data_IF_671610654340
#
_entry.id   IF_671610654340
#
_cell.length_a   1.000
_cell.length_b   1.000
_cell.length_c   1.000
_cell.angle_alpha   90.00
_cell.angle_beta   90.00
_cell.angle_gamma   90.00
#
_symmetry.space_group_name_H-M   'P 1'
#
loop_
_entity.id
_entity.type
_entity.pdbx_description
1 polymer ?
#
# COMPACT_ATOMS: atom_id res chain seq x y z
N UNK A 1 -4.34 45.75 -21.22
CA UNK A 1 -3.74 45.72 -19.68
C UNK A 1 -5.15 44.93 -19.33
N UNK A 2 -4.70 43.52 -18.79
CA UNK A 2 -5.72 42.91 -17.80
C UNK A 2 -5.53 43.87 -15.88
N UNK A 3 -6.54 44.18 -15.43
CA UNK A 3 -6.46 45.04 -14.83
C UNK A 3 -6.21 43.26 -13.72
N UNK A 4 -5.38 43.58 -13.05
CA UNK A 4 -4.84 42.83 -11.79
C UNK A 4 -6.00 43.38 -10.49
N UNK A 5 -6.78 42.64 -10.70
CA UNK A 5 -7.04 42.96 -9.08
C UNK A 5 -6.41 42.13 -8.05
N UNK A 6 -6.01 43.49 -6.83
CA UNK A 6 -5.90 43.08 -6.18
C UNK A 6 -6.20 42.20 -5.10
N UNK A 7 -5.73 40.56 -5.48
CA UNK A 7 -6.15 39.65 -4.42
C UNK A 7 -6.00 39.47 -2.98
N UNK A 8 -7.17 39.34 -2.38
CA UNK A 8 -7.40 39.88 -0.95
C UNK A 8 -7.21 38.69 0.06
N UNK A 9 -5.67 38.67 0.27
CA UNK A 9 -5.08 38.13 1.00
C UNK A 9 -5.70 37.43 2.25
N UNK A 10 -6.81 38.18 2.68
CA UNK A 10 -6.70 37.57 4.03
C UNK A 10 -8.64 36.94 4.05
N UNK A 11 -9.14 36.64 2.67
CA UNK A 11 -9.30 36.04 2.79
C UNK A 11 -8.93 34.26 2.10
N UNK A 12 -9.41 33.57 2.77
CA UNK A 12 -9.51 31.78 2.45
C UNK A 12 -9.75 31.33 0.84
N UNK A 13 -8.35 31.01 0.07
CA UNK A 13 -8.82 30.77 -0.73
C UNK A 13 -9.38 29.05 -1.34
N UNK A 14 -10.52 29.53 -2.14
CA UNK A 14 -10.89 27.88 -2.06
C UNK A 14 -11.21 27.77 -3.41
N UNK A 15 -10.63 26.59 -3.79
CA UNK A 15 -10.07 26.52 -5.41
C UNK A 15 -11.79 26.07 -5.96
N UNK A 16 -11.61 26.42 -7.10
CA UNK A 16 -13.13 25.59 -7.79
C UNK A 16 -13.08 24.55 -8.11
N UNK A 17 -14.41 24.02 -7.91
CA UNK A 17 -14.48 22.24 -7.78
C UNK A 17 -14.09 22.09 -9.52
N UNK A 18 -13.16 21.09 -9.06
CA UNK A 18 -12.63 20.63 -10.41
C UNK A 18 -13.22 19.03 -10.47
N UNK A 19 -12.82 18.23 -12.07
CA UNK A 19 -13.52 16.74 -11.72
C UNK A 19 -12.25 16.22 -11.31
N UNK A 20 -10.99 16.55 -11.41
CA UNK A 20 -9.77 15.55 -10.78
C UNK A 20 -9.84 14.44 -10.36
N UNK A 21 -10.69 14.34 -9.19
CA UNK A 21 -10.38 13.62 -8.04
C UNK A 21 -11.64 12.55 -8.66
N UNK A 22 -12.67 12.69 -9.60
CA UNK A 22 -13.47 11.60 -10.13
C UNK A 22 -12.61 10.89 -11.50
N UNK A 23 -12.29 11.38 -12.14
CA UNK A 23 -11.49 11.34 -12.90
C UNK A 23 -10.14 10.22 -12.51
N UNK A 24 -9.53 10.53 -11.36
CA UNK A 24 -8.62 9.95 -10.63
C UNK A 24 -9.30 8.51 -9.98
N UNK A 25 -10.27 8.71 -9.48
CA UNK A 25 -10.89 7.18 -9.11
C UNK A 25 -11.57 6.60 -9.64
N UNK A 26 -11.64 7.04 -10.99
CA UNK A 26 -11.86 5.86 -12.20
C UNK A 26 -10.56 5.55 -12.29
N UNK A 27 -9.61 6.25 -12.88
CA UNK A 27 -8.56 5.48 -13.46
C UNK A 27 -7.52 4.32 -12.29
N UNK A 28 -7.98 4.64 -11.00
CA UNK A 28 -7.09 3.98 -9.89
C UNK A 28 -7.92 2.89 -9.96
N UNK A 29 -9.58 2.43 -10.37
CA UNK A 29 -10.52 1.30 -10.02
C UNK A 29 -9.65 0.29 -11.38
N UNK A 30 -9.87 1.28 -12.81
CA UNK A 30 -9.49 0.20 -13.85
C UNK A 30 -7.68 -0.05 -13.55
N UNK A 31 -6.71 0.60 -12.81
CA UNK A 31 -5.72 -0.08 -12.60
C UNK A 31 -5.67 -1.20 -11.53
N UNK A 32 -6.64 -0.92 -10.37
CA UNK A 32 -6.86 -2.03 -9.49
C UNK A 32 -7.34 -3.69 -10.14
N UNK A 33 -8.40 -3.14 -10.74
CA UNK A 33 -9.25 -4.38 -11.18
C UNK A 33 -8.27 -4.44 -12.49
N UNK A 34 -7.96 -4.25 -13.43
CA UNK A 34 -6.93 -4.84 -14.38
C UNK A 34 -5.97 -5.21 -14.11
N UNK A 35 -5.28 -4.99 -12.84
CA UNK A 35 -3.84 -5.66 -12.07
C UNK A 35 -4.74 -6.53 -11.45
N UNK A 36 -5.82 -6.85 -11.16
CA UNK A 36 -5.90 -8.17 -10.47
C UNK A 36 -6.37 -9.19 -11.26
N UNK A 37 -7.37 -8.91 -12.28
CA UNK A 37 -7.44 -9.88 -13.21
C UNK A 37 -6.21 -10.76 -14.07
N UNK A 38 -5.52 -9.39 -14.39
CA UNK A 38 -3.48 -10.18 -14.97
C UNK A 38 -3.02 -11.01 -13.84
N UNK A 39 -3.00 -10.48 -12.73
CA UNK A 39 -2.41 -11.01 -11.71
C UNK A 39 -3.63 -13.04 -11.75
N UNK A 40 -4.65 -12.60 -11.54
CA UNK A 40 -5.43 -14.17 -11.27
C UNK A 40 -4.98 -15.04 -12.85
N UNK A 41 -4.77 -14.37 -13.91
CA UNK A 41 -4.83 -15.23 -15.25
C UNK A 41 -3.63 -15.35 -15.06
N UNK A 42 -2.44 -14.90 -14.92
CA UNK A 42 -0.98 -15.48 -15.04
C UNK A 42 -1.06 -16.62 -13.72
N UNK A 43 -1.75 -16.02 -12.33
CA UNK A 43 -1.58 -17.74 -11.40
C UNK A 43 -2.47 -18.75 -11.83
N UNK A 44 -3.16 -18.42 -12.83
CA UNK A 44 -3.99 -19.37 -13.48
C UNK A 44 -3.36 -20.27 -14.81
N UNK A 45 -1.92 -19.86 -14.95
CA UNK A 45 -1.04 -20.40 -15.89
C UNK A 45 -1.49 -20.00 -17.18
N UNK A 46 -1.93 -18.71 -17.49
CA UNK A 46 -2.87 -17.62 -18.72
C UNK A 46 -1.36 -16.88 -18.63
N UNK A 47 -1.29 -16.16 -19.92
CA UNK A 47 -0.55 -15.02 -19.93
C UNK A 47 -1.27 -13.58 -19.75
N UNK A 48 -2.17 -13.77 -19.10
CA UNK A 48 -3.01 -12.38 -18.60
C UNK A 48 -2.58 -11.42 -19.91
N UNK A 49 -4.03 -10.23 -19.64
CA UNK A 49 -3.70 -8.91 -20.37
C UNK A 49 -3.60 -7.84 -19.31
N UNK A 50 -2.62 -7.41 -19.61
CA UNK A 50 -2.35 -6.23 -18.87
C UNK A 50 -2.66 -4.61 -19.21
N UNK A 51 -3.55 -4.88 -20.33
CA UNK A 51 -3.72 -3.38 -21.48
C UNK A 51 -4.83 -2.43 -19.93
N UNK A 52 -6.09 -3.22 -19.85
CA UNK A 52 -7.02 -2.63 -18.79
C UNK A 52 -5.73 -1.49 -17.33
N UNK A 53 -5.30 -2.43 -16.90
CA UNK A 53 -4.15 -1.96 -15.91
C UNK A 53 -3.34 -0.38 -16.48
N UNK A 54 -3.02 -0.75 -17.65
CA UNK A 54 -2.32 -0.18 -18.35
C UNK A 54 -2.97 1.52 -18.63
N UNK A 55 -4.17 1.24 -19.42
CA UNK A 55 -5.15 2.47 -19.86
C UNK A 55 -5.33 3.19 -18.57
N UNK A 56 -5.31 2.35 -17.45
CA UNK A 56 -5.77 2.87 -15.94
C UNK A 56 -5.09 3.86 -15.40
N UNK A 57 -3.73 3.46 -15.25
CA UNK A 57 -2.57 3.62 -14.93
C UNK A 57 -2.03 5.50 -15.72
N UNK A 58 -2.37 4.91 -17.14
CA UNK A 58 -2.24 6.27 -18.13
C UNK A 58 -3.13 7.27 -17.93
N UNK A 59 -4.45 6.54 -17.60
CA UNK A 59 -5.54 7.93 -16.95
C UNK A 59 -4.99 8.82 -15.31
N UNK A 60 -4.48 7.57 -14.60
CA UNK A 60 -3.61 8.61 -13.32
C UNK A 60 -2.74 9.42 -13.68
N UNK A 61 -2.24 8.80 -14.15
CA UNK A 61 -0.57 9.63 -14.50
C UNK A 61 -1.23 10.88 -15.45
N UNK A 62 -1.77 11.33 -16.27
CA UNK A 62 -2.44 12.22 -16.83
C UNK A 62 -3.51 13.16 -16.04
N UNK A 63 -4.18 12.72 -15.17
CA UNK A 63 -4.89 13.46 -14.47
C UNK A 63 -4.23 14.39 -13.16
N UNK A 64 -3.26 13.24 -12.37
CA UNK A 64 -2.39 14.24 -11.89
C UNK A 64 -1.05 14.90 -12.48
N UNK A 65 -0.76 14.80 -13.62
CA UNK A 65 0.00 15.69 -14.20
C UNK A 65 -0.87 16.76 -14.49
N UNK A 66 -2.20 17.46 -14.92
CA UNK A 66 -2.89 17.65 -15.22
C UNK A 66 -3.43 18.70 -13.92
N UNK A 67 -3.83 17.78 -12.69
CA UNK A 67 -4.06 18.54 -11.74
C UNK A 67 -2.88 19.22 -10.77
N UNK A 68 -1.65 18.90 -10.58
CA UNK A 68 -0.25 19.19 -9.94
C UNK A 68 -0.20 20.42 -11.29
N UNK A 69 -0.05 20.83 -12.43
CA UNK A 69 0.13 21.65 -13.27
C UNK A 69 -0.91 22.90 -12.40
N UNK A 70 -2.12 22.51 -12.11
CA UNK A 70 -3.26 23.47 -11.98
C UNK A 70 -2.92 24.25 -10.77
N UNK A 71 -2.37 23.54 -9.84
CA UNK A 71 -1.87 23.69 -8.20
C UNK A 71 -0.90 24.42 -8.36
N UNK A 72 0.27 24.15 -9.26
CA UNK A 72 1.69 25.05 -10.13
C UNK A 72 0.91 26.40 -10.21
N UNK A 73 0.07 26.60 -10.87
CA UNK A 73 -0.40 27.77 -11.70
C UNK A 73 -0.75 28.82 -10.90
N UNK A 74 -2.33 27.97 -10.02
CA UNK A 74 -2.38 28.88 -8.94
C UNK A 74 -1.61 29.58 -7.84
N UNK A 75 -0.64 28.66 -7.40
CA UNK A 75 0.19 29.31 -5.96
C UNK A 75 1.21 30.13 -7.02
N UNK A 76 1.31 30.13 -8.33
CA UNK A 76 2.37 31.26 -9.03
C UNK A 76 1.87 32.57 -9.02
N UNK A 77 0.25 32.62 -9.47
CA UNK A 77 -0.92 33.42 -9.82
C UNK A 77 -0.94 34.04 -8.46
N UNK A 78 -0.20 33.76 -7.19
CA UNK A 78 -0.26 34.05 -5.75
C UNK A 78 -1.26 34.25 -4.66
N UNK A 79 -2.55 33.09 -5.66
CA UNK A 79 -3.67 32.79 -5.02
C UNK A 79 -3.38 32.29 -3.12
N UNK A 80 -2.49 31.76 -2.96
CA UNK A 80 -2.29 30.92 -1.97
C UNK A 80 -2.01 31.91 -0.66
N UNK A 81 -2.71 31.97 0.03
CA UNK A 81 -2.47 33.07 1.49
C UNK A 81 -1.65 32.05 2.67
N UNK A 82 -1.41 32.77 3.93
CA UNK A 82 -0.63 32.11 4.94
C UNK A 82 -1.22 31.25 5.32
N UNK A 83 -2.57 30.69 5.46
CA UNK A 83 -3.37 30.61 6.17
C UNK A 83 -3.22 28.68 5.14
N UNK A 84 -3.39 29.16 3.88
CA UNK A 84 -3.86 27.84 3.56
C UNK A 84 -2.69 27.11 2.93
N UNK A 85 -1.14 27.94 2.91
CA UNK A 85 0.24 27.43 3.19
C UNK A 85 0.42 26.53 4.51
N UNK A 86 -0.24 27.00 5.38
CA UNK A 86 -0.26 26.02 7.00
C UNK A 86 -0.94 24.85 6.45
N UNK A 87 -2.30 24.80 6.10
CA UNK A 87 -2.74 23.99 5.92
C UNK A 87 -2.03 22.85 5.04
N UNK A 88 -1.26 22.97 3.65
CA UNK A 88 -0.74 22.09 2.89
C UNK A 88 0.35 21.57 3.71
N UNK A 89 1.20 22.12 5.15
CA UNK A 89 1.85 22.07 6.22
C UNK A 89 1.42 20.63 6.52
N UNK A 90 0.36 20.63 7.33
CA UNK A 90 -0.28 20.10 8.38
C UNK A 90 -0.83 19.02 7.46
N UNK A 91 -1.29 19.67 6.21
CA UNK A 91 -1.59 17.89 5.11
C UNK A 91 -0.81 16.95 5.32
N UNK A 92 0.46 17.39 4.54
CA UNK A 92 1.80 16.58 4.58
C UNK A 92 1.58 16.05 5.82
N UNK A 93 2.09 17.09 6.69
CA UNK A 93 2.19 16.12 8.47
C UNK A 93 1.34 14.82 8.64
N UNK A 94 -0.12 15.08 8.58
CA UNK A 94 -1.08 14.08 8.68
C UNK A 94 -0.82 12.83 7.73
N UNK A 95 -0.35 13.22 6.35
CA UNK A 95 -0.13 11.81 5.55
C UNK A 95 0.56 11.32 6.23
N UNK A 96 1.76 11.74 6.11
CA UNK A 96 3.37 11.39 6.96
C UNK A 96 2.87 10.28 8.11
N UNK A 97 1.92 10.68 8.98
CA UNK A 97 1.34 10.43 10.11
C UNK A 97 0.89 8.89 9.96
N UNK A 98 -0.10 9.06 8.98
CA UNK A 98 -0.57 8.36 7.95
C UNK A 98 0.18 7.11 8.05
N UNK A 99 0.95 6.96 6.77
CA UNK A 99 2.19 5.84 7.05
C UNK A 99 2.96 5.74 7.57
N UNK A 100 3.68 6.48 8.85
CA UNK A 100 4.00 5.25 9.97
C UNK A 100 2.96 4.80 10.89
N UNK A 101 1.98 5.27 10.94
CA UNK A 101 0.80 4.12 12.05
C UNK A 101 0.39 2.93 10.64
N UNK A 102 0.32 3.00 9.50
CA UNK A 102 0.13 2.03 8.83
C UNK A 102 1.80 0.98 8.85
N UNK A 103 2.78 1.57 8.61
CA UNK A 103 3.74 0.84 8.93
C UNK A 103 3.34 0.05 10.67
N UNK A 104 3.49 0.85 11.66
CA UNK A 104 2.96 0.33 13.16
C UNK A 104 2.53 -0.71 12.82
N UNK A 105 0.88 -0.82 12.10
CA UNK A 105 0.38 -1.89 12.67
C UNK A 105 1.18 -2.91 11.22
N UNK A 106 1.39 -3.19 10.64
CA UNK A 106 2.24 -4.13 9.97
C UNK A 106 3.34 -4.80 10.55
N UNK A 107 3.93 -3.84 11.43
CA UNK A 107 5.04 -4.20 12.11
C UNK A 107 5.07 -4.59 13.40
N UNK A 108 4.12 -4.31 14.41
CA UNK A 108 3.38 -3.95 15.32
C UNK A 108 2.59 -5.98 15.29
N UNK A 109 1.62 -6.08 14.05
CA UNK A 109 1.28 -7.67 14.04
C UNK A 109 2.27 -8.68 13.70
N UNK A 110 3.37 -8.19 13.14
CA UNK A 110 4.27 -9.29 12.68
C UNK A 110 5.37 -9.15 14.39
N UNK A 111 5.58 -8.31 14.98
CA UNK A 111 6.16 -8.83 16.09
C UNK A 111 5.07 -9.27 16.98
N UNK A 112 3.84 -9.23 17.29
CA UNK A 112 2.78 -9.71 17.87
C UNK A 112 2.95 -11.26 17.52
N UNK A 113 2.78 -11.94 16.03
CA UNK A 113 2.84 -12.99 15.65
C UNK A 113 4.54 -14.00 15.98
N UNK A 114 5.02 -13.12 15.77
CA UNK A 114 6.51 -13.96 15.83
C UNK A 114 7.27 -14.30 17.10
N UNK A 115 6.61 -13.33 18.14
CA UNK A 115 7.23 -13.14 19.84
C UNK A 115 6.24 -14.07 20.52
N UNK A 116 4.59 -13.59 20.04
CA UNK A 116 3.76 -14.50 21.34
C UNK A 116 2.76 -15.62 20.60
N UNK A 117 2.55 -15.24 19.40
CA UNK A 117 1.50 -16.61 18.58
C UNK A 117 2.18 -18.01 18.22
N UNK A 118 3.36 -17.85 17.56
CA UNK A 118 3.91 -18.97 16.94
C UNK A 118 5.01 -19.52 18.15
N UNK A 119 5.47 -18.89 19.45
CA UNK A 119 5.75 -19.63 20.37
C UNK A 119 4.28 -20.27 20.99
N UNK A 120 3.55 -19.38 21.19
CA UNK A 120 1.89 -20.14 22.22
C UNK A 120 1.49 -21.13 21.28
N UNK A 121 1.69 -21.35 19.61
CA UNK A 121 0.68 -22.65 18.85
C UNK A 121 1.50 -23.74 19.36
N UNK A 122 3.05 -23.39 19.53
CA UNK A 122 3.91 -24.68 19.40
C UNK A 122 4.02 -25.10 21.19
N UNK A 123 3.24 -24.73 22.20
CA UNK A 123 2.83 -24.64 23.61
C UNK A 123 4.21 -24.34 24.20
N UNK A 124 4.24 -23.05 24.14
CA UNK A 124 5.81 -22.55 24.68
C UNK A 124 4.92 -21.25 26.23
N UNK A 125 5.66 -20.87 27.08
CA UNK A 125 4.92 -20.33 28.39
C UNK A 125 3.86 -20.48 28.69
N UNK A 126 3.20 -19.70 29.01
CA UNK A 126 1.61 -19.92 30.10
C UNK A 126 0.77 -20.46 28.83
N UNK A 127 0.91 -20.85 27.76
CA UNK A 127 -0.12 -21.66 26.91
C UNK A 127 0.51 -23.51 26.44
N UNK A 128 0.95 -23.77 27.07
CA UNK A 128 1.14 -25.55 26.96
C UNK A 128 0.10 -25.83 26.79
N UNK A 129 -1.30 -25.45 26.94
CA UNK A 129 -2.63 -26.42 26.72
C UNK A 129 -2.30 -26.52 24.89
N UNK A 130 -1.65 -25.68 24.48
CA UNK A 130 -1.92 -25.43 22.76
C UNK A 130 -1.27 -26.62 22.45
N UNK A 131 0.15 -27.10 22.71
CA UNK A 131 0.30 -28.42 22.05
C UNK A 131 -0.20 -29.63 22.35
N UNK A 132 -1.61 -29.69 22.86
CA UNK A 132 -2.59 -30.84 22.91
C UNK A 132 -3.24 -30.57 22.17
N UNK A 133 -3.78 -29.64 21.21
CA UNK A 133 -4.76 -29.25 20.21
C UNK A 133 -3.53 -29.21 19.06
N UNK A 134 -2.41 -29.17 19.27
CA UNK A 134 -1.44 -28.72 17.57
C UNK A 134 0.11 -29.48 18.11
N UNK A 135 -0.27 -31.23 18.06
CA UNK A 135 0.67 -31.52 18.90
C UNK A 135 2.45 -32.30 17.75
N UNK A 136 1.70 -31.79 16.72
CA UNK A 136 2.69 -31.69 15.62
C UNK A 136 3.50 -30.33 15.16
N UNK A 137 3.09 -29.49 15.94
CA UNK A 137 3.35 -27.81 15.18
C UNK A 137 4.94 -27.16 15.94
N UNK A 138 5.61 -27.38 15.37
CA UNK A 138 6.65 -26.93 15.92
C UNK A 138 6.98 -25.35 15.51
N UNK A 139 7.04 -24.66 16.63
CA UNK A 139 7.80 -22.91 16.87
C UNK A 139 8.56 -22.40 16.15
N UNK A 140 8.98 -22.37 15.09
CA UNK A 140 10.17 -22.43 14.20
C UNK A 140 9.79 -21.39 12.86
N UNK A 141 10.42 -19.98 12.38
CA UNK A 141 10.41 -18.94 11.70
C UNK A 141 11.73 -19.24 10.70
N UNK A 142 11.38 -18.44 9.51
CA UNK A 142 10.11 -18.47 9.49
C UNK A 142 8.60 -19.83 9.47
N UNK A 143 7.70 -19.80 9.52
CA UNK A 143 6.24 -20.19 9.89
C UNK A 143 6.13 -20.89 8.18
N UNK A 144 6.65 -22.10 7.49
CA UNK A 144 6.09 -22.54 7.02
C UNK A 144 4.90 -23.52 6.90
N UNK A 145 4.59 -24.30 7.95
CA UNK A 145 3.40 -25.41 8.59
C UNK A 145 2.48 -24.15 8.92
N UNK A 146 1.46 -24.79 8.97
CA UNK A 146 -0.30 -24.66 9.62
C UNK A 146 -0.04 -25.32 10.71
N UNK A 147 -0.94 -24.89 11.65
CA UNK A 147 -0.89 -25.96 13.15
C UNK A 147 -1.68 -27.39 12.79
N UNK A 148 -2.70 -27.33 11.47
CA UNK A 148 -3.27 -28.54 11.41
C UNK A 148 -3.55 -28.62 9.84
N UNK A 149 -2.50 -29.58 9.48
CA UNK A 149 -2.62 -29.88 8.15
C UNK A 149 -3.24 -31.38 7.47
N UNK A 150 -3.75 -31.42 8.46
CA UNK A 150 -4.94 -32.42 8.47
C UNK A 150 -6.10 -31.60 7.26
N UNK A 151 -6.50 -30.35 7.82
CA UNK A 151 -7.52 -29.23 7.52
C UNK A 151 -7.27 -28.57 6.13
N UNK A 152 -5.85 -27.97 6.57
CA UNK A 152 -5.33 -26.93 5.55
C UNK A 152 -3.90 -27.71 5.17
N UNK A 153 -4.10 -27.92 3.68
CA UNK A 153 -2.82 -28.07 3.24
C UNK A 153 -2.12 -26.67 3.19
N UNK A 154 -0.68 -27.29 3.28
CA UNK A 154 0.21 -26.30 3.71
C UNK A 154 0.89 -25.18 2.23
N UNK A 155 1.17 -23.85 2.17
CA UNK A 155 1.50 -23.49 0.89
C UNK A 155 2.30 -24.07 0.26
N UNK A 156 2.64 -25.12 -1.04
CA UNK A 156 3.69 -25.24 -1.59
C UNK A 156 4.46 -24.57 -2.43
N UNK A 157 4.10 -24.37 -3.85
CA UNK A 157 5.25 -23.48 -4.88
C UNK A 157 4.98 -21.97 -4.15
N UNK A 158 3.26 -21.81 -3.77
CA UNK A 158 3.05 -20.10 -2.95
C UNK A 158 3.98 -19.65 -2.25
N UNK A 159 4.90 -20.46 -1.27
CA UNK A 159 6.36 -19.76 -0.34
C UNK A 159 7.48 -19.67 -1.63
N UNK A 160 7.80 -20.17 -2.80
CA UNK A 160 8.51 -19.92 -3.71
C UNK A 160 8.30 -18.55 -4.46
N UNK A 161 9.41 -17.34 -4.15
CA UNK A 161 9.15 -16.40 -5.15
C UNK A 161 9.79 -16.88 -6.52
N UNK A 162 8.54 -16.45 -7.61
CA UNK A 162 9.46 -16.98 -8.70
C UNK A 162 10.83 -16.63 -9.29
N UNK A 163 12.06 -17.33 -9.44
CA UNK A 163 12.87 -17.30 -9.77
C UNK A 163 13.65 -16.73 -8.69
N UNK A 164 13.80 -17.20 -7.50
CA UNK A 164 14.36 -16.87 -6.43
C UNK A 164 14.04 -18.63 -5.12
N UNK A 165 14.71 -19.45 -5.82
CA UNK A 165 14.91 -20.69 -5.33
C UNK A 165 15.94 -20.84 -3.96
N UNK A 166 16.63 -19.87 -3.78
CA UNK A 166 17.75 -20.05 -2.75
C UNK A 166 17.71 -18.15 -1.78
N UNK A 167 17.17 -18.15 -0.56
CA UNK A 167 17.34 -16.75 0.32
C UNK A 167 18.87 -16.85 0.30
N UNK A 168 19.54 -17.93 0.26
CA UNK A 168 20.77 -17.83 0.73
C UNK A 168 21.57 -16.87 0.08
N UNK A 169 20.92 -16.95 -1.48
CA UNK A 169 21.96 -16.14 -2.59
C UNK A 169 21.78 -14.82 -2.23
N UNK A 170 20.69 -14.02 -1.94
CA UNK A 170 20.23 -12.77 -1.47
C UNK A 170 21.65 -12.25 -0.28
N UNK A 171 22.14 -12.63 0.86
CA UNK A 171 23.34 -12.15 1.37
C UNK A 171 24.44 -12.16 0.51
N UNK A 172 24.94 -12.62 -0.76
CA UNK A 172 25.67 -12.21 -1.55
C UNK A 172 25.67 -11.28 -2.26
N UNK A 173 24.51 -10.38 -1.93
CA UNK A 173 24.25 -9.07 -2.79
C UNK A 173 23.30 -7.81 -1.78
N UNK A 174 23.85 -8.77 -0.16
CA UNK A 174 24.05 -7.18 1.07
C UNK A 174 25.28 -7.16 1.06
N UNK A 175 25.85 -5.89 0.98
CA UNK A 175 27.36 -5.34 0.98
C UNK A 175 27.29 -5.14 3.01
#
# INVERSE_FOLDING_TARGET
>A
MANSAEVDKSIYYVPDSGWYPVFLAFGLMLTVTGLAGWLNDVSAGGTGDPTQSTVGFAIVAVVLYSWFAKVVEENTAGLNNESLKRSYVWGMGWFIFSEVMFFAAFFGALFYVRSFVVPWLGGEGDKGITNYLWPAFESTWPVVQNPNPELFVNPGQSMEAPGVTDVSAWGAYLP
#
